data_IF_538677003459
#
_entry.id   IF_538677003459
#
_cell.length_a   1.000
_cell.length_b   1.000
_cell.length_c   1.000
_cell.angle_alpha   90.00
_cell.angle_beta   90.00
_cell.angle_gamma   90.00
#
_symmetry.space_group_name_H-M   'P 1'
#
loop_
_entity.id
_entity.type
_entity.pdbx_description
1 polymer ?
#
# COMPACT_ATOMS: atom_id res chain seq x y z
N UNK A 1 4.88 5.83 -11.60
CA UNK A 1 4.86 4.25 -11.18
C UNK A 1 3.46 4.81 -10.95
N UNK A 2 2.55 3.73 -11.18
CA UNK A 2 1.16 3.76 -10.95
C UNK A 2 0.88 3.32 -9.23
N UNK A 3 -0.34 4.49 -9.02
CA UNK A 3 -0.50 3.94 -7.64
C UNK A 3 -1.28 3.01 -7.72
N UNK A 4 -0.96 1.63 -6.73
CA UNK A 4 -1.71 0.81 -6.54
C UNK A 4 -2.96 0.64 -5.89
N UNK A 5 -4.37 -0.15 -6.71
CA UNK A 5 -5.57 0.20 -6.35
C UNK A 5 -5.85 -1.17 -5.48
N UNK A 6 -7.12 -1.41 -5.39
CA UNK A 6 -7.80 -2.63 -4.93
C UNK A 6 -8.12 -4.00 -5.61
N UNK A 7 -7.76 -3.73 -7.12
CA UNK A 7 -6.92 -4.63 -7.98
C UNK A 7 -5.42 -5.46 -7.58
N UNK A 8 -4.70 -4.39 -6.98
CA UNK A 8 -3.64 -5.00 -6.68
C UNK A 8 -3.55 -5.71 -5.59
N UNK A 9 -2.45 -6.92 -5.69
CA UNK A 9 -2.59 -7.18 -4.44
C UNK A 9 -1.98 -6.60 -3.31
N UNK A 10 -2.17 -7.32 -2.27
CA UNK A 10 -0.96 -7.27 -0.85
C UNK A 10 0.18 -6.67 -0.70
N UNK A 11 0.93 -7.39 -1.98
CA UNK A 11 2.37 -7.43 -1.89
C UNK A 11 2.70 -6.35 -2.44
N UNK A 12 1.99 -6.18 -3.64
CA UNK A 12 2.44 -5.34 -4.53
C UNK A 12 2.18 -3.53 -3.68
N UNK A 13 1.18 -3.84 -3.40
CA UNK A 13 0.55 -2.35 -2.43
C UNK A 13 1.82 -2.17 -1.05
N UNK A 14 2.56 -3.37 -0.63
CA UNK A 14 3.47 -3.20 0.37
C UNK A 14 5.02 -2.92 -0.61
N UNK A 15 5.36 -3.26 -1.84
CA UNK A 15 6.04 -2.86 -2.62
C UNK A 15 6.12 -1.64 -2.71
N UNK A 16 4.65 -0.82 -3.27
CA UNK A 16 4.89 0.32 -3.15
C UNK A 16 5.22 1.18 -2.03
N UNK A 17 4.03 1.08 -0.73
CA UNK A 17 4.84 1.44 0.66
C UNK A 17 6.09 1.79 0.94
N UNK A 18 6.87 0.71 0.44
CA UNK A 18 8.27 0.19 1.13
C UNK A 18 9.13 0.96 -0.03
N UNK A 19 9.09 1.35 -1.53
CA UNK A 19 9.28 2.12 -2.42
C UNK A 19 9.16 3.83 -2.04
N UNK A 20 8.02 4.11 -1.48
CA UNK A 20 7.40 5.55 -0.91
C UNK A 20 8.15 5.90 0.52
N UNK A 21 9.03 4.53 1.06
CA UNK A 21 9.53 4.49 2.47
C UNK A 21 8.10 4.54 3.61
N UNK A 22 7.03 4.32 3.16
CA UNK A 22 5.82 4.48 3.73
C UNK A 22 5.27 3.37 4.67
N UNK A 23 5.97 3.65 5.95
CA UNK A 23 5.68 2.43 6.71
C UNK A 23 4.55 2.42 7.32
N UNK A 24 3.86 0.79 7.31
CA UNK A 24 2.86 0.21 7.76
C UNK A 24 2.04 -0.44 8.74
N UNK A 25 1.12 -0.50 9.60
CA UNK A 25 1.29 -1.24 10.59
C UNK A 25 1.66 -3.03 9.77
N UNK A 26 2.04 -4.18 10.39
CA UNK A 26 2.30 -5.41 9.61
C UNK A 26 1.20 -6.23 10.24
N UNK A 27 -0.38 -5.46 10.89
CA UNK A 27 -1.21 -6.00 10.94
C UNK A 27 -2.28 -5.08 9.84
N UNK A 28 -2.07 -4.74 9.26
CA UNK A 28 -2.42 -3.76 8.21
C UNK A 28 -3.11 -4.80 6.74
N UNK A 29 -4.64 -4.30 7.38
CA UNK A 29 -5.64 -5.40 5.68
C UNK A 29 -5.05 -5.02 4.54
N UNK A 30 -5.50 -5.48 3.67
CA UNK A 30 -5.46 -4.96 2.57
C UNK A 30 -5.85 -3.17 1.87
N UNK A 31 -7.30 -2.93 2.60
CA UNK A 31 -7.45 -1.50 2.71
C UNK A 31 -6.60 -0.71 3.74
N UNK A 32 -6.58 -1.02 4.67
CA UNK A 32 -5.42 -0.21 4.62
C UNK A 32 -4.41 0.24 4.69
N UNK A 33 -3.40 -1.06 3.99
CA UNK A 33 -2.27 -0.65 3.07
C UNK A 33 -3.46 0.29 1.60
N UNK A 34 -4.16 0.16 1.54
CA UNK A 34 -4.22 0.90 -0.05
C UNK A 34 -4.80 2.26 0.17
N UNK A 35 -5.35 2.81 1.64
CA UNK A 35 -5.47 4.06 2.28
C UNK A 35 -4.56 4.69 2.49
N UNK A 36 -3.18 4.09 2.85
CA UNK A 36 -2.21 4.54 2.86
C UNK A 36 -1.25 4.99 1.69
N UNK A 37 -1.78 4.47 0.48
CA UNK A 37 -1.17 4.67 -1.01
C UNK A 37 -2.29 5.97 -1.30
N UNK A 38 -3.25 5.47 -1.14
CA UNK A 38 -4.45 6.26 -1.31
C UNK A 38 -4.28 8.33 -0.78
N UNK A 39 -3.78 8.18 0.18
CA UNK A 39 -3.65 9.52 1.29
C UNK A 39 -2.15 10.08 0.70
N UNK A 40 -1.49 9.89 0.03
CA UNK A 40 -0.28 10.38 -0.76
C UNK A 40 -0.59 10.92 -2.27
#
# INVERSE_FOLDING_TARGET
MTKPTSANTVDEIKSYLDKKGISYPTTALKDDLLKLVGDA
#
